data_IF_370092749049
#
_entry.id   IF_370092749049
#
_cell.length_a   1.000
_cell.length_b   1.000
_cell.length_c   1.000
_cell.angle_alpha   90.00
_cell.angle_beta   90.00
_cell.angle_gamma   90.00
#
_symmetry.space_group_name_H-M   'P 1'
#
loop_
_entity.id
_entity.type
_entity.pdbx_description
1 polymer ?
#
# COMPACT_ATOMS: atom_id res chain seq x y z
N UNK A 1 4.21 25.02 -4.09
CA UNK A 1 5.18 24.51 -2.93
C UNK A 1 4.25 23.17 -1.97
N UNK A 2 2.81 24.01 -1.65
CA UNK A 2 2.09 23.02 -0.79
C UNK A 2 1.88 21.37 -1.77
N UNK A 3 1.83 21.74 -2.45
CA UNK A 3 1.33 20.63 -3.87
C UNK A 3 2.36 19.34 -3.51
N UNK A 4 3.56 19.68 -3.30
CA UNK A 4 4.93 18.73 -3.35
C UNK A 4 4.91 18.39 -1.57
N UNK A 5 4.45 19.11 -1.51
CA UNK A 5 4.29 18.38 0.71
C UNK A 5 3.14 17.02 0.34
N UNK A 6 1.82 18.04 -0.20
CA UNK A 6 0.74 16.70 0.19
C UNK A 6 1.16 15.63 -0.50
N UNK A 7 1.84 15.77 -1.93
CA UNK A 7 2.16 14.39 -2.66
C UNK A 7 3.09 13.40 -1.83
N UNK A 8 4.28 14.29 -1.54
CA UNK A 8 5.02 13.98 -0.44
C UNK A 8 4.68 12.58 0.69
N UNK A 9 3.73 13.51 1.30
CA UNK A 9 2.59 12.72 2.53
C UNK A 9 1.71 12.12 1.80
N UNK A 10 1.29 11.49 0.92
CA UNK A 10 0.73 10.58 0.72
C UNK A 10 1.43 9.30 0.18
N UNK A 11 3.03 9.86 -0.22
CA UNK A 11 3.72 8.47 -0.83
C UNK A 11 4.01 8.06 0.42
N UNK A 12 4.57 8.61 1.39
CA UNK A 12 4.62 7.88 2.94
C UNK A 12 3.54 7.03 3.70
N UNK A 13 2.24 7.71 3.82
CA UNK A 13 1.54 6.91 4.08
C UNK A 13 1.11 5.68 3.53
N UNK A 14 1.34 5.66 1.67
CA UNK A 14 0.72 4.53 0.95
C UNK A 14 2.15 3.62 1.33
N UNK A 15 3.35 4.35 1.94
CA UNK A 15 4.71 3.21 1.99
C UNK A 15 3.91 2.22 3.30
N UNK A 16 3.68 3.08 4.18
CA UNK A 16 3.16 2.82 5.71
C UNK A 16 2.20 1.50 5.70
N UNK A 17 1.44 2.10 4.75
CA UNK A 17 -0.04 1.05 4.51
C UNK A 17 0.53 -0.34 3.73
N UNK A 18 1.43 -0.17 2.94
CA UNK A 18 2.06 -1.26 2.02
C UNK A 18 2.86 -2.06 3.08
N UNK A 19 3.54 -1.85 3.71
CA UNK A 19 4.02 -2.24 4.52
C UNK A 19 3.31 -3.21 5.93
N UNK A 20 2.57 -2.19 6.47
CA UNK A 20 1.41 -2.73 7.18
C UNK A 20 0.48 -4.46 6.52
N UNK A 21 0.11 -3.85 5.40
CA UNK A 21 -0.40 -5.39 4.64
C UNK A 21 0.32 -6.25 4.35
N UNK A 22 1.83 -6.05 4.09
CA UNK A 22 2.66 -7.22 3.85
C UNK A 22 2.84 -7.82 5.01
N UNK A 23 2.62 -7.47 6.26
CA UNK A 23 2.53 -8.23 7.69
C UNK A 23 1.50 -8.48 7.99
N UNK A 24 0.37 -7.97 7.47
CA UNK A 24 -1.05 -8.96 8.08
C UNK A 24 -1.21 -10.24 6.78
N UNK A 25 -0.46 -10.01 5.70
CA UNK A 25 -0.20 -11.20 5.02
C UNK A 25 0.33 -12.04 5.20
N UNK A 26 1.29 -12.14 5.62
CA UNK A 26 2.35 -13.32 6.39
C UNK A 26 1.68 -13.78 7.54
N UNK A 27 1.11 -12.93 8.17
CA UNK A 27 0.66 -13.77 9.38
C UNK A 27 -1.07 -14.42 8.94
N UNK A 28 -1.45 -14.07 8.12
CA UNK A 28 -2.76 -14.94 7.59
C UNK A 28 -2.79 -15.90 7.15
N UNK A 29 -3.17 -17.07 7.74
CA UNK A 29 -3.49 -18.59 7.33
C UNK A 29 -4.00 -18.78 5.89
N UNK A 30 -3.61 -19.39 4.91
CA UNK A 30 -4.14 -19.81 3.73
C UNK A 30 -5.22 -20.53 3.60
N UNK A 31 -5.86 -20.39 4.30
CA UNK A 31 -7.34 -21.38 4.69
C UNK A 31 -8.65 -20.48 4.41
N UNK A 32 -8.27 -19.05 4.57
CA UNK A 32 -9.31 -18.47 4.98
C UNK A 32 -9.21 -17.22 3.36
N UNK A 33 -10.54 -16.91 2.86
CA UNK A 33 -10.55 -15.69 2.03
C UNK A 33 -10.25 -14.81 2.58
N UNK A 34 -9.76 -14.25 3.79
CA UNK A 34 -9.00 -12.97 4.27
C UNK A 34 -7.93 -12.92 2.94
N UNK A 35 -7.07 -14.29 3.49
CA UNK A 35 -5.59 -13.56 2.99
C UNK A 35 -5.81 -13.37 1.65
N UNK A 36 -6.62 -13.68 0.40
CA UNK A 36 -7.00 -13.15 -0.39
C UNK A 36 -7.39 -11.53 -0.72
N UNK A 37 -8.79 -11.09 0.20
CA UNK A 37 -8.98 -9.93 0.00
C UNK A 37 -7.62 -9.11 0.91
N UNK A 38 -6.78 -9.51 1.69
CA UNK A 38 -5.30 -8.74 2.15
C UNK A 38 -4.84 -8.68 1.26
N UNK A 39 -4.11 -9.89 0.02
CA UNK A 39 -3.11 -9.46 -1.16
C UNK A 39 -4.67 -8.52 -2.19
N UNK A 40 -5.30 -8.70 -2.34
CA UNK A 40 -5.70 -7.61 -3.76
C UNK A 40 -5.92 -6.25 -3.07
N UNK A 41 -5.82 -5.91 -1.65
CA UNK A 41 -6.21 -4.48 -0.76
C UNK A 41 -4.10 -4.05 -0.89
N UNK A 42 -3.18 -5.19 -0.66
CA UNK A 42 -1.94 -5.19 -1.03
C UNK A 42 -1.54 -4.36 -1.97
N UNK A 43 -2.13 -5.09 -3.53
CA UNK A 43 -1.68 -4.99 -4.72
C UNK A 43 -2.22 -3.45 -5.36
N UNK A 44 -3.36 -2.91 -4.51
CA UNK A 44 -4.06 -1.77 -4.74
C UNK A 44 -3.02 -0.66 -4.58
N UNK A 45 -2.69 -1.12 -3.04
CA UNK A 45 -1.85 0.44 -2.75
C UNK A 45 -0.37 0.23 -3.21
N UNK A 46 0.19 -1.10 -3.81
CA UNK A 46 1.32 -0.74 -4.46
C UNK A 46 1.27 -0.54 -6.23
N UNK A 47 0.11 -0.36 -6.45
CA UNK A 47 -0.09 0.38 -7.97
C UNK A 47 -0.47 1.93 -7.53
N UNK A 48 -1.05 1.88 -6.58
CA UNK A 48 -1.06 3.81 -5.61
C UNK A 48 0.12 4.26 -5.79
N UNK A 49 1.35 3.32 -5.39
CA UNK A 49 2.76 3.96 -4.81
C UNK A 49 3.62 4.21 -6.13
N UNK A 50 3.09 3.19 -7.34
CA UNK A 50 3.82 2.88 -8.48
C UNK A 50 3.35 4.42 -9.55
N UNK A 51 2.16 5.13 -9.31
CA UNK A 51 1.80 6.17 -9.78
C UNK A 51 2.33 7.56 -8.87
N UNK A 52 2.11 7.45 -7.58
CA UNK A 52 2.71 8.28 -6.93
C UNK A 52 4.50 8.44 -6.66
N UNK A 53 5.09 7.46 -7.62
CA UNK A 53 6.25 7.62 -7.55
C UNK A 53 7.39 7.95 -9.45
N UNK A 54 6.02 7.73 -10.36
CA UNK A 54 6.11 8.59 -11.48
C UNK A 54 5.62 10.28 -11.98
N UNK A 55 4.83 10.57 -11.00
CA UNK A 55 4.86 11.98 -10.68
C UNK A 55 5.39 12.86 -10.54
N UNK A 56 7.10 12.55 -9.96
CA UNK A 56 8.21 13.00 -9.61
C UNK A 56 9.37 12.97 -10.14
#
# INVERSE_FOLDING_TARGET
MTENLELEVLRRLAQKALKELEEAYLRIPDTDNGKAYLFRGKERVRLMLEILNKEV
#
